data_IF_796324115586
#
_entry.id   IF_796324115586
#
_cell.length_a   1.000
_cell.length_b   1.000
_cell.length_c   1.000
_cell.angle_alpha   90.00
_cell.angle_beta   90.00
_cell.angle_gamma   90.00
#
_symmetry.space_group_name_H-M   'P 1'
#
loop_
_entity.id
_entity.type
_entity.pdbx_description
1 polymer ?
#
# COMPACT_ATOMS: atom_id res chain seq x y z
N UNK A 1 -35.45 31.66 -93.69
CA UNK A 1 -34.57 32.05 -92.74
C UNK A 1 -34.63 31.51 -91.53
N UNK A 2 -33.24 30.42 -91.64
CA UNK A 2 -33.42 29.50 -90.31
C UNK A 2 -32.62 30.21 -88.89
N UNK A 3 -33.05 29.76 -88.01
CA UNK A 3 -32.01 30.44 -87.30
C UNK A 3 -31.58 28.86 -86.03
N UNK A 4 -30.26 28.95 -85.83
CA UNK A 4 -29.92 27.50 -85.30
C UNK A 4 -30.36 27.11 -84.11
N UNK A 5 -30.94 26.17 -83.46
CA UNK A 5 -31.04 25.76 -82.01
C UNK A 5 -29.54 25.74 -81.51
N UNK A 6 -29.25 26.44 -80.26
CA UNK A 6 -28.35 26.07 -79.44
C UNK A 6 -28.67 24.72 -78.40
N UNK A 7 -27.98 24.28 -78.78
CA UNK A 7 -27.80 22.70 -77.93
C UNK A 7 -27.22 22.57 -76.56
N UNK A 8 -28.43 22.97 -75.43
CA UNK A 8 -27.82 22.75 -74.41
C UNK A 8 -27.12 21.72 -73.94
N UNK A 9 -26.08 21.44 -73.84
CA UNK A 9 -25.32 20.15 -73.32
C UNK A 9 -26.15 19.99 -71.26
N UNK A 10 -27.12 19.11 -71.72
CA UNK A 10 -27.12 18.45 -70.58
C UNK A 10 -26.16 18.03 -69.44
N UNK A 11 -25.39 18.84 -68.64
CA UNK A 11 -24.75 18.68 -67.75
C UNK A 11 -25.20 17.72 -66.66
N UNK A 12 -24.87 15.83 -66.50
CA UNK A 12 -25.33 14.95 -66.16
C UNK A 12 -24.77 14.79 -64.65
N UNK A 13 -25.25 15.76 -63.64
CA UNK A 13 -24.80 15.38 -62.30
C UNK A 13 -25.07 14.47 -62.07
N UNK A 14 -23.26 13.66 -61.90
CA UNK A 14 -23.62 12.53 -61.47
C UNK A 14 -23.29 12.28 -59.75
N UNK A 15 -24.24 12.00 -58.88
CA UNK A 15 -24.48 11.62 -57.87
C UNK A 15 -23.46 10.73 -57.46
N UNK A 16 -22.55 11.01 -56.20
CA UNK A 16 -21.74 9.97 -56.02
C UNK A 16 -21.99 8.74 -55.53
N UNK A 17 -22.09 7.64 -55.55
CA UNK A 17 -22.56 6.33 -55.55
C UNK A 17 -22.17 6.02 -53.69
N UNK A 18 -23.62 5.97 -53.52
CA UNK A 18 -23.85 5.77 -52.11
C UNK A 18 -22.61 4.98 -51.38
N UNK A 19 -22.35 3.42 -52.29
CA UNK A 19 -21.58 2.55 -51.98
C UNK A 19 -20.23 2.99 -51.61
N UNK A 20 -19.77 4.13 -52.51
CA UNK A 20 -18.40 4.92 -52.22
C UNK A 20 -18.08 5.96 -50.85
N UNK A 21 -19.17 6.26 -50.47
CA UNK A 21 -19.37 7.42 -49.35
C UNK A 21 -19.31 6.46 -47.81
N UNK A 22 -19.95 5.18 -48.16
CA UNK A 22 -19.82 4.12 -47.03
C UNK A 22 -18.44 3.77 -46.41
N UNK A 23 -18.13 3.28 -47.91
CA UNK A 23 -16.87 2.70 -47.40
C UNK A 23 -15.45 3.46 -46.94
N UNK A 24 -15.64 4.94 -47.57
CA UNK A 24 -14.48 6.20 -47.42
C UNK A 24 -14.86 6.23 -45.62
N UNK A 25 -16.19 6.52 -45.24
CA UNK A 25 -16.32 6.59 -43.75
C UNK A 25 -16.03 5.48 -42.91
N UNK A 26 -16.53 3.93 -43.22
CA UNK A 26 -15.86 2.95 -42.49
C UNK A 26 -14.13 2.91 -42.44
N UNK A 27 -13.39 2.95 -43.63
CA UNK A 27 -11.82 3.23 -43.29
C UNK A 27 -11.73 4.86 -42.45
N UNK A 28 -12.40 5.47 -42.41
CA UNK A 28 -11.98 6.83 -41.80
C UNK A 28 -12.76 6.38 -40.24
N UNK A 29 -13.66 5.78 -39.95
CA UNK A 29 -13.48 5.22 -38.65
C UNK A 29 -12.67 4.37 -38.17
N UNK A 30 -12.27 3.24 -38.86
CA UNK A 30 -11.19 2.55 -38.39
C UNK A 30 -9.47 2.90 -38.39
N UNK A 31 -9.76 3.84 -39.14
CA UNK A 31 -8.33 4.64 -39.07
C UNK A 31 -8.40 5.08 -37.15
N UNK A 32 -9.39 6.06 -37.27
CA UNK A 32 -9.63 6.73 -35.71
C UNK A 32 -9.37 5.79 -34.87
N UNK A 33 -10.24 4.47 -35.26
CA UNK A 33 -10.02 3.51 -33.64
C UNK A 33 -8.68 2.92 -33.90
N UNK A 34 -8.37 2.75 -35.10
CA UNK A 34 -6.34 2.24 -34.79
C UNK A 34 -5.87 3.26 -34.05
N UNK A 35 -6.26 4.99 -34.67
CA UNK A 35 -5.07 5.89 -34.34
C UNK A 35 -5.80 5.76 -32.01
N UNK A 36 -6.50 6.02 -32.16
CA UNK A 36 -7.27 6.07 -30.63
C UNK A 36 -6.55 5.16 -29.77
N UNK A 37 -6.24 3.73 -30.57
CA UNK A 37 -5.73 2.75 -29.56
C UNK A 37 -4.40 2.66 -29.31
N UNK A 38 -3.32 2.85 -31.00
CA UNK A 38 -2.30 3.61 -30.55
C UNK A 38 -1.85 4.43 -29.74
N UNK A 39 -2.95 5.52 -29.65
CA UNK A 39 -2.43 6.60 -28.45
C UNK A 39 -2.89 6.18 -26.96
N UNK A 40 -3.97 5.34 -26.83
CA UNK A 40 -3.82 4.61 -25.44
C UNK A 40 -3.18 3.72 -25.30
N UNK A 41 -2.59 3.20 -26.14
CA UNK A 41 -1.24 2.11 -25.90
C UNK A 41 -0.32 2.71 -25.61
N UNK A 42 0.16 4.19 -25.98
CA UNK A 42 1.27 4.92 -25.77
C UNK A 42 1.25 5.61 -24.65
N UNK A 43 0.17 6.18 -23.84
CA UNK A 43 -0.35 6.97 -22.44
C UNK A 43 -0.29 5.44 -21.64
N UNK A 44 -0.80 4.31 -22.31
CA UNK A 44 -0.44 3.24 -21.09
C UNK A 44 0.69 2.85 -20.89
N UNK A 45 1.61 2.97 -21.68
CA UNK A 45 2.70 2.89 -21.57
C UNK A 45 3.94 3.51 -20.74
N UNK A 46 3.49 5.15 -20.93
CA UNK A 46 4.01 6.46 -20.64
C UNK A 46 3.68 6.38 -18.65
N UNK A 47 2.18 5.99 -18.53
CA UNK A 47 1.88 5.82 -17.27
C UNK A 47 1.77 4.61 -16.42
N UNK A 48 2.36 3.37 -17.17
CA UNK A 48 2.66 1.69 -16.52
C UNK A 48 3.93 2.32 -15.37
N UNK A 49 4.85 2.98 -15.53
CA UNK A 49 6.16 2.88 -14.48
C UNK A 49 5.98 4.28 -13.59
N UNK A 50 4.43 4.74 -13.78
CA UNK A 50 4.55 6.05 -12.70
C UNK A 50 3.05 5.51 -11.44
N UNK A 51 2.46 4.40 -12.15
CA UNK A 51 1.07 3.70 -11.89
C UNK A 51 1.26 4.11 -10.23
N UNK A 52 1.91 3.78 -9.61
CA UNK A 52 2.20 3.34 -8.00
C UNK A 52 2.36 4.70 -7.53
N UNK A 53 3.16 5.67 -7.78
CA UNK A 53 3.04 7.16 -7.65
C UNK A 53 1.49 7.79 -7.34
N UNK A 54 1.24 7.44 -8.24
CA UNK A 54 -0.19 8.19 -8.74
C UNK A 54 -0.99 7.83 -8.29
N UNK A 55 -0.88 6.52 -7.99
CA UNK A 55 -2.43 5.93 -7.04
C UNK A 55 -1.89 6.20 -5.39
N UNK A 56 -0.94 6.03 -5.22
CA UNK A 56 -0.14 6.51 -3.67
C UNK A 56 -0.48 8.19 -3.00
N UNK A 57 -0.40 9.19 -4.61
CA UNK A 57 -1.02 10.82 -4.46
C UNK A 57 -2.12 10.50 -4.28
N UNK A 58 -3.08 9.96 -5.16
CA UNK A 58 -4.20 10.35 -4.81
C UNK A 58 -5.21 9.58 -3.55
N UNK A 59 -4.66 8.53 -3.16
CA UNK A 59 -5.28 7.81 -2.07
C UNK A 59 -5.11 8.84 -1.10
N UNK A 60 -3.57 9.49 -0.62
CA UNK A 60 -3.26 9.98 0.40
C UNK A 60 -4.11 11.58 0.42
N UNK A 61 -4.01 11.96 -1.08
CA UNK A 61 -4.26 13.22 -1.54
C UNK A 61 -6.27 13.24 -1.16
N UNK A 62 -6.87 12.16 -1.31
CA UNK A 62 -8.09 11.77 -0.62
C UNK A 62 -8.31 12.18 0.36
N UNK A 63 -7.05 11.55 1.33
CA UNK A 63 -7.80 11.64 2.59
C UNK A 63 -7.27 13.21 3.16
N UNK A 64 -6.13 13.83 2.75
CA UNK A 64 -5.78 14.77 2.80
C UNK A 64 -6.41 16.23 2.47
N UNK A 65 -7.34 15.72 1.84
CA UNK A 65 -8.04 16.83 0.85
C UNK A 65 -8.86 17.69 1.97
N UNK A 66 -10.07 17.06 2.74
CA UNK A 66 -10.55 18.01 3.92
C UNK A 66 -9.67 18.59 4.77
N UNK A 67 -8.58 18.69 5.29
CA UNK A 67 -7.54 18.86 5.89
C UNK A 67 -6.57 20.38 5.07
N UNK A 68 -6.86 19.59 4.07
CA UNK A 68 -6.24 20.76 2.92
C UNK A 68 -7.29 22.05 2.63
N UNK A 69 -8.25 21.95 2.60
CA UNK A 69 -9.39 22.76 2.48
C UNK A 69 -9.63 23.78 3.57
N UNK A 70 -9.64 23.13 4.71
CA UNK A 70 -9.92 23.93 6.25
C UNK A 70 -8.43 24.74 6.88
N UNK A 71 -7.45 24.20 5.85
CA UNK A 71 -6.46 24.79 6.37
C UNK A 71 -6.16 25.75 5.07
N UNK A 72 -6.95 26.17 3.69
CA UNK A 72 -6.94 27.11 2.47
C UNK A 72 -8.05 27.94 3.58
N UNK A 73 -8.69 27.70 3.91
CA UNK A 73 -9.89 28.69 4.18
C UNK A 73 -9.17 29.96 5.60
N UNK A 74 -8.59 28.94 6.39
CA UNK A 74 -7.70 29.32 7.29
C UNK A 74 -6.58 30.90 7.37
N UNK A 75 -5.90 30.19 5.69
CA UNK A 75 -4.90 30.82 5.53
C UNK A 75 -5.12 32.07 3.95
N UNK A 76 -6.54 32.30 4.48
CA UNK A 76 -7.14 33.43 3.22
C UNK A 76 -7.31 33.02 1.84
N UNK A 77 -7.53 31.75 1.86
CA UNK A 77 -8.02 31.31 0.97
C UNK A 77 -7.03 31.21 -0.46
N UNK A 78 -6.18 30.55 0.25
CA UNK A 78 -4.54 30.13 -0.50
C UNK A 78 -4.31 28.69 -1.13
N UNK A 79 -5.03 28.21 -1.58
CA UNK A 79 -5.03 26.48 -1.76
C UNK A 79 -4.05 26.16 -2.15
N UNK A 80 -2.84 27.31 -2.94
CA UNK A 80 -1.18 26.65 -3.57
C UNK A 80 -0.62 26.52 -1.69
N UNK A 81 -0.80 27.14 -1.25
CA UNK A 81 0.21 27.46 0.52
C UNK A 81 -0.15 26.12 0.84
N UNK A 82 -1.55 25.92 1.30
CA UNK A 82 -2.23 25.25 1.73
C UNK A 82 -1.30 23.37 1.44
N UNK A 83 -1.40 23.26 -0.06
CA UNK A 83 -1.20 21.79 -0.21
C UNK A 83 0.72 21.92 -0.28
N UNK A 84 1.25 23.13 0.00
CA UNK A 84 2.36 23.20 0.04
C UNK A 84 3.03 22.45 1.34
N UNK A 85 2.01 23.35 2.53
CA UNK A 85 2.39 22.71 3.75
C UNK A 85 2.23 21.25 3.69
N UNK A 86 1.04 21.33 3.52
CA UNK A 86 0.17 19.27 3.43
C UNK A 86 1.02 18.67 3.30
N UNK A 87 2.08 19.17 1.50
CA UNK A 87 2.65 18.17 1.19
C UNK A 87 4.08 17.89 1.72
N UNK A 88 4.53 18.95 2.74
CA UNK A 88 5.74 19.11 3.36
C UNK A 88 5.79 18.12 4.87
N UNK A 89 4.02 18.05 5.06
CA UNK A 89 4.12 17.43 6.54
C UNK A 89 3.59 16.02 6.03
N UNK A 90 3.34 15.86 4.63
CA UNK A 90 3.74 13.96 4.76
C UNK A 90 4.99 13.72 4.30
N UNK A 91 6.37 15.04 3.47
CA UNK A 91 7.13 14.49 4.07
C UNK A 91 8.01 14.55 5.39
N UNK A 92 7.91 15.16 6.26
CA UNK A 92 8.23 15.31 7.48
C UNK A 92 7.83 13.71 8.12
N UNK A 93 6.12 13.40 8.31
CA UNK A 93 5.82 12.28 8.51
C UNK A 93 6.60 10.91 7.88
N UNK A 94 6.80 10.70 6.91
CA UNK A 94 7.36 10.23 6.15
C UNK A 94 8.90 10.29 6.94
N UNK A 95 9.52 10.58 6.25
CA UNK A 95 11.16 10.82 6.67
C UNK A 95 11.91 11.07 7.82
N UNK A 96 10.87 11.57 8.94
CA UNK A 96 10.94 11.28 10.37
C UNK A 96 11.29 10.30 11.06
N UNK A 97 10.48 9.65 10.79
CA UNK A 97 10.37 8.04 11.53
C UNK A 97 11.32 6.91 10.75
N UNK A 98 11.84 7.49 9.62
CA UNK A 98 13.08 6.55 8.59
C UNK A 98 14.12 6.91 9.25
N UNK A 99 14.44 8.09 8.89
CA UNK A 99 16.14 8.85 9.58
C UNK A 99 15.92 7.84 11.06
N UNK A 100 14.82 8.01 12.14
CA UNK A 100 15.25 7.72 13.49
C UNK A 100 15.51 6.08 13.33
N UNK A 101 14.84 5.75 12.57
CA UNK A 101 15.02 4.13 12.49
C UNK A 101 16.04 3.78 11.91
N UNK A 102 17.04 4.31 11.00
CA UNK A 102 18.02 4.18 10.47
C UNK A 102 19.07 4.39 11.01
N UNK A 103 19.24 6.30 12.07
CA UNK A 103 20.12 5.77 12.90
C UNK A 103 19.73 5.21 14.19
N UNK A 104 18.99 4.11 14.62
CA UNK A 104 18.71 3.54 15.60
C UNK A 104 19.74 2.43 15.40
N UNK A 105 19.14 1.96 13.98
CA UNK A 105 19.52 0.49 13.25
C UNK A 105 21.80 0.91 13.42
N UNK A 106 21.55 1.87 12.70
CA UNK A 106 23.17 1.85 12.57
C UNK A 106 24.12 2.30 13.95
N UNK A 107 23.17 2.96 14.76
CA UNK A 107 24.39 2.42 16.26
C UNK A 107 24.01 2.00 16.82
N UNK A 108 22.88 0.53 16.52
CA UNK A 108 23.11 -0.73 17.16
C UNK A 108 24.01 -1.52 15.92
N UNK A 109 24.31 -1.63 14.98
CA UNK A 109 25.42 -2.11 14.25
C UNK A 109 26.91 -2.21 14.12
N UNK A 110 27.20 -0.42 14.68
CA UNK A 110 28.15 -0.17 14.92
C UNK A 110 28.46 -0.62 16.42
N UNK A 111 27.28 -0.68 17.63
CA UNK A 111 27.51 -1.54 18.65
C UNK A 111 28.10 -2.70 18.37
N UNK A 112 26.91 -3.98 17.58
CA UNK A 112 27.17 -5.34 17.31
C UNK A 112 28.77 -5.18 16.68
N UNK A 113 28.96 -4.67 15.69
CA UNK A 113 29.97 -5.19 14.88
C UNK A 113 31.42 -5.05 15.78
N UNK A 114 31.43 -4.23 16.86
CA UNK A 114 32.49 -3.48 17.92
C UNK A 114 32.60 -4.97 18.83
N UNK A 115 31.60 -5.56 19.15
CA UNK A 115 31.46 -6.90 20.14
C UNK A 115 31.53 -7.94 19.94
N UNK A 116 31.40 -8.18 18.10
CA UNK A 116 31.40 -9.52 17.56
C UNK A 116 33.14 -9.58 17.70
N UNK A 117 33.69 -10.25 17.92
CA UNK A 117 35.02 -10.89 18.12
C UNK A 117 35.15 -11.56 16.74
N UNK A 118 35.74 -10.83 15.61
CA UNK A 118 35.49 -11.80 13.88
C UNK A 118 36.65 -12.93 14.11
N UNK A 119 37.07 -13.13 15.40
CA UNK A 119 37.50 -14.57 15.65
C UNK A 119 36.99 -15.16 16.04
N UNK A 120 35.35 -14.97 16.86
CA UNK A 120 34.47 -16.28 17.20
C UNK A 120 34.03 -16.65 15.72
N UNK A 121 33.85 -15.93 14.77
CA UNK A 121 33.11 -16.33 13.35
C UNK A 121 33.87 -16.93 12.48
N UNK A 122 35.01 -16.79 12.91
CA UNK A 122 35.87 -17.75 11.92
C UNK A 122 36.50 -18.68 12.24
N UNK A 123 36.59 -19.02 13.80
CA UNK A 123 36.70 -20.27 14.68
C UNK A 123 35.13 -21.07 15.22
N UNK A 124 34.23 -21.30 13.82
CA UNK A 124 33.17 -22.47 13.62
C UNK A 124 32.74 -23.32 15.18
N UNK A 125 33.09 -22.43 16.27
CA UNK A 125 32.59 -22.89 17.81
C UNK A 125 31.61 -21.74 18.30
N UNK A 126 30.25 -22.22 17.14
CA UNK A 126 28.87 -21.56 18.56
C UNK A 126 29.13 -22.22 19.45
N UNK A 127 29.40 -22.17 20.57
CA UNK A 127 29.69 -23.30 21.70
C UNK A 127 28.05 -22.77 22.69
N UNK A 128 26.80 -23.69 22.15
CA UNK A 128 25.62 -23.49 22.39
C UNK A 128 25.62 -24.25 23.59
N UNK A 129 26.76 -24.86 24.33
CA UNK A 129 26.49 -25.03 25.43
C UNK A 129 26.50 -24.34 26.56
N UNK A 130 26.63 -23.25 26.31
CA UNK A 130 26.74 -21.64 27.29
C UNK A 130 25.53 -21.53 27.45
N UNK A 131 24.61 -22.17 27.11
CA UNK A 131 23.03 -21.49 27.13
C UNK A 131 22.47 -22.69 27.87
N UNK A 132 22.08 -22.42 29.22
CA UNK A 132 21.93 -23.36 30.19
C UNK A 132 20.44 -23.70 29.74
N UNK A 133 18.99 -22.76 29.69
CA UNK A 133 18.09 -22.42 28.97
C UNK A 133 17.90 -23.87 27.77
N UNK A 134 19.03 -23.81 27.18
CA UNK A 134 19.00 -24.46 25.53
C UNK A 134 19.44 -26.29 26.19
N UNK A 135 20.04 -26.41 26.65
CA UNK A 135 20.17 -28.06 27.32
C UNK A 135 19.53 -28.76 27.09
N UNK A 136 18.08 -28.18 28.08
CA UNK A 136 16.88 -29.04 28.01
C UNK A 136 15.95 -29.23 26.72
N UNK A 137 15.76 -28.38 26.10
CA UNK A 137 15.02 -28.68 24.98
C UNK A 137 15.77 -29.07 23.87
N UNK A 138 17.30 -28.73 23.89
CA UNK A 138 18.09 -29.51 22.71
C UNK A 138 18.60 -31.37 23.53
N UNK A 139 18.64 -31.72 24.23
CA UNK A 139 18.45 -33.20 25.09
C UNK A 139 17.30 -33.40 24.58
N UNK A 140 15.91 -32.70 24.50
CA UNK A 140 14.89 -33.37 23.99
C UNK A 140 15.07 -33.51 22.71
N UNK A 141 15.46 -32.50 21.79
CA UNK A 141 15.51 -32.67 20.62
C UNK A 141 16.12 -33.60 20.35
N UNK A 142 17.05 -33.82 20.79
CA UNK A 142 18.49 -34.83 20.47
C UNK A 142 17.86 -36.55 20.82
N UNK A 143 17.09 -36.39 21.59
CA UNK A 143 16.30 -37.61 21.94
C UNK A 143 15.25 -38.09 21.25
N UNK A 144 14.49 -37.03 20.91
CA UNK A 144 12.99 -37.21 20.13
C UNK A 144 13.40 -37.15 18.68
N UNK A 145 14.05 -36.55 18.21
CA UNK A 145 14.53 -36.55 16.62
C UNK A 145 15.45 -36.58 15.94
N UNK A 146 16.56 -37.18 16.73
CA UNK A 146 17.77 -37.78 16.64
C UNK A 146 18.94 -36.18 15.75
N UNK A 147 18.79 -34.98 16.07
CA UNK A 147 19.19 -33.73 15.77
C UNK A 147 20.33 -33.77 16.81
N UNK A 148 21.67 -33.84 16.55
CA UNK A 148 22.87 -33.67 17.28
C UNK A 148 22.97 -32.14 17.32
N UNK A 149 23.57 -31.50 18.70
CA UNK A 149 24.00 -30.50 19.10
C UNK A 149 24.71 -29.59 17.79
N UNK A 150 26.29 -30.07 17.31
CA UNK A 150 26.55 -30.35 16.09
C UNK A 150 25.88 -29.79 14.86
N UNK A 151 24.86 -30.13 14.21
CA UNK A 151 23.95 -30.34 13.28
C UNK A 151 23.63 -29.15 13.39
N UNK A 152 22.38 -28.47 14.85
CA UNK A 152 21.94 -27.19 14.67
C UNK A 152 22.40 -26.28 14.87
N UNK A 153 24.26 -26.28 15.85
CA UNK A 153 25.60 -25.28 15.74
C UNK A 153 25.63 -25.03 14.16
N UNK A 154 25.57 -26.00 13.24
CA UNK A 154 26.31 -26.21 11.67
C UNK A 154 24.60 -25.61 11.17
N UNK A 155 23.53 -25.35 11.41
CA UNK A 155 22.66 -24.06 10.99
C UNK A 155 22.58 -23.55 11.25
N UNK A 156 22.76 -23.07 12.42
CA UNK A 156 22.85 -21.21 12.93
C UNK A 156 23.94 -21.03 12.22
N UNK A 157 25.38 -21.60 12.57
CA UNK A 157 26.18 -20.27 11.18
C UNK A 157 26.08 -20.37 10.01
N UNK A 158 25.34 -21.59 9.59
CA UNK A 158 25.26 -21.97 7.98
C UNK A 158 24.16 -20.71 7.43
N UNK A 159 23.10 -20.15 8.26
CA UNK A 159 22.63 -19.17 8.22
C UNK A 159 22.63 -17.81 8.96
N UNK A 160 23.45 -17.96 9.61
CA UNK A 160 23.98 -16.08 10.15
C UNK A 160 25.23 -15.86 8.62
N UNK A 161 26.31 -16.73 8.15
CA UNK A 161 26.80 -16.95 6.67
C UNK A 161 25.77 -16.23 5.84
N UNK A 162 24.82 -17.14 5.74
CA UNK A 162 24.09 -16.69 4.44
C UNK A 162 23.24 -15.60 4.62
N UNK A 163 22.86 -15.30 5.66
CA UNK A 163 22.34 -13.74 5.74
C UNK A 163 23.42 -12.58 5.79
N UNK A 164 24.90 -13.27 6.39
CA UNK A 164 25.67 -11.90 5.99
C UNK A 164 26.26 -11.88 4.69
N UNK A 165 26.16 -12.91 3.89
CA UNK A 165 26.14 -12.82 2.27
C UNK A 165 25.13 -12.15 1.72
N UNK A 166 23.98 -12.45 2.14
CA UNK A 166 23.05 -11.92 1.61
C UNK A 166 23.30 -10.12 1.72
N UNK A 167 23.73 -10.00 2.72
CA UNK A 167 23.47 -8.96 3.54
C UNK A 167 24.82 -7.56 2.17
N UNK A 168 25.58 -8.79 2.16
CA UNK A 168 27.09 -8.04 1.78
C UNK A 168 26.73 -7.76 0.28
N UNK A 169 26.09 -8.73 -0.68
CA UNK A 169 25.57 -9.19 -1.87
C UNK A 169 24.97 -8.37 -2.32
N UNK A 170 23.78 -7.73 -1.58
CA UNK A 170 22.56 -7.06 -1.82
C UNK A 170 22.79 -5.48 -1.73
N UNK A 171 24.55 -5.17 -1.26
CA UNK A 171 24.78 -3.99 -0.87
C UNK A 171 24.28 -3.05 -2.02
N UNK A 172 24.55 -3.59 -3.56
CA UNK A 172 24.34 -2.71 -4.81
C UNK A 172 22.63 -2.72 -4.70
N UNK A 173 22.27 -3.80 -5.04
CA UNK A 173 20.79 -3.93 -5.29
C UNK A 173 19.92 -2.84 -3.85
N UNK A 174 20.08 -3.19 -3.03
CA UNK A 174 19.53 -2.32 -1.78
C UNK A 174 19.10 -0.84 -2.14
N UNK A 175 20.84 -0.22 -2.71
CA UNK A 175 21.53 0.84 -3.15
C UNK A 175 20.37 1.60 -4.18
N UNK A 176 20.50 0.63 -5.51
CA UNK A 176 19.49 0.98 -6.46
C UNK A 176 17.99 1.16 -6.20
N UNK A 177 17.94 -0.09 -5.44
CA UNK A 177 16.25 -0.26 -5.00
C UNK A 177 15.92 1.41 -4.04
N UNK A 178 16.86 1.88 -3.45
CA UNK A 178 16.55 2.51 -2.53
C UNK A 178 16.53 4.03 -3.14
N UNK A 179 17.40 4.03 -4.36
CA UNK A 179 17.12 5.07 -5.56
C UNK A 179 15.94 5.26 -5.87
N UNK A 180 15.64 4.01 -6.81
CA UNK A 180 14.51 4.07 -7.07
C UNK A 180 13.20 4.25 -6.33
N UNK A 181 13.17 3.76 -5.35
CA UNK A 181 12.15 4.40 -4.14
C UNK A 181 11.89 5.65 -4.08
N UNK A 182 12.80 6.45 -3.55
CA UNK A 182 13.47 7.17 -3.60
C UNK A 182 12.70 8.92 -4.65
N UNK A 183 13.25 8.06 -5.61
CA UNK A 183 12.52 8.97 -7.16
C UNK A 183 10.73 8.63 -6.91
N UNK A 184 10.43 7.69 -6.96
CA UNK A 184 9.04 7.45 -6.95
C UNK A 184 8.33 7.73 -5.75
N UNK A 185 8.99 8.36 -4.44
CA UNK A 185 8.41 8.91 -3.31
C UNK A 185 8.26 10.30 -3.99
N UNK A 186 9.44 10.92 -4.47
CA UNK A 186 9.82 12.29 -5.03
C UNK A 186 8.60 12.90 -6.00
N UNK A 187 7.89 11.89 -6.84
CA UNK A 187 7.28 12.02 -7.89
C UNK A 187 5.76 11.60 -7.22
N UNK A 188 5.79 10.84 -6.09
CA UNK A 188 4.27 10.57 -5.48
C UNK A 188 4.08 12.15 -4.95
N UNK A 189 5.52 13.10 -4.34
CA UNK A 189 5.40 14.31 -3.91
C UNK A 189 4.55 15.36 -4.60
N UNK A 190 5.28 15.53 -5.83
CA UNK A 190 5.11 16.27 -6.77
C UNK A 190 3.77 16.16 -6.88
N UNK A 191 2.99 14.94 -7.85
CA UNK A 191 1.38 14.39 -8.16
C UNK A 191 1.03 14.75 -6.73
N UNK A 192 0.95 14.18 -5.99
CA UNK A 192 0.23 14.74 -4.39
C UNK A 192 -0.22 16.34 -4.61
N UNK A 193 0.87 17.26 -4.46
CA UNK A 193 0.64 18.61 -4.40
C UNK A 193 -0.53 18.91 -5.36
N UNK A 194 -0.48 18.71 -6.57
CA UNK A 194 -1.17 18.73 -7.85
C UNK A 194 -2.62 18.15 -7.35
N UNK A 195 -2.72 17.03 -6.61
CA UNK A 195 -4.17 16.55 -6.32
C UNK A 195 -4.25 17.35 -5.06
N UNK A 196 -3.60 17.56 -4.62
CA UNK A 196 -4.56 18.63 -2.94
C UNK A 196 -4.85 20.05 -3.58
N UNK A 197 -3.70 20.62 -4.51
CA UNK A 197 -3.97 21.82 -5.16
C UNK A 197 -5.39 21.73 -5.87
N UNK A 198 -5.77 21.28 -7.02
CA UNK A 198 -6.07 20.81 -8.09
C UNK A 198 -7.03 19.85 -7.91
N UNK A 199 -6.80 18.78 -7.48
CA UNK A 199 -7.93 17.57 -7.10
C UNK A 199 -9.65 17.91 -7.27
N UNK A 200 -10.46 18.75 -6.66
CA UNK A 200 -11.31 18.91 -6.77
C UNK A 200 -12.02 19.01 -8.05
N UNK A 201 -11.10 19.72 -8.54
CA UNK A 201 -11.54 20.18 -10.11
C UNK A 201 -11.63 19.42 -11.24
N UNK A 202 -10.22 18.24 -11.12
CA UNK A 202 -9.63 17.33 -11.94
C UNK A 202 -10.77 16.26 -11.43
N UNK A 203 -11.25 16.15 -9.88
CA UNK A 203 -11.83 14.94 -10.17
C UNK A 203 -13.76 14.78 -10.60
N UNK A 204 -13.80 16.50 -10.59
CA UNK A 204 -15.34 16.83 -11.40
C UNK A 204 -14.86 16.75 -12.96
N UNK A 205 -14.22 17.23 -13.30
CA UNK A 205 -13.46 17.09 -14.76
C UNK A 205 -14.00 15.83 -14.98
N UNK A 206 -13.11 14.28 -14.66
CA UNK A 206 -12.66 13.21 -14.77
C UNK A 206 -14.19 12.36 -14.71
N UNK A 207 -15.43 12.61 -13.76
CA UNK A 207 -16.62 12.37 -13.11
C UNK A 207 -17.26 12.68 -14.14
N UNK A 208 -17.08 13.90 -14.58
CA UNK A 208 -18.32 14.04 -15.94
C UNK A 208 -17.98 13.51 -17.32
N UNK A 209 -16.79 13.04 -17.33
CA UNK A 209 -16.33 11.94 -18.43
C UNK A 209 -17.37 10.60 -18.49
N UNK A 210 -17.49 10.00 -17.31
CA UNK A 210 -18.42 8.70 -17.14
C UNK A 210 -19.69 8.82 -18.01
N UNK A 211 -19.63 7.86 -18.87
CA UNK A 211 -21.10 8.01 -19.64
C UNK A 211 -22.01 7.07 -18.46
N UNK A 212 -22.14 7.96 -17.72
CA UNK A 212 -23.38 7.18 -16.32
C UNK A 212 -24.60 8.12 -15.96
N UNK A 213 -25.37 8.39 -15.51
CA UNK A 213 -26.48 9.39 -15.29
C UNK A 213 -25.53 10.00 -13.80
N UNK A 214 -26.21 11.25 -14.42
CA UNK A 214 -25.55 11.86 -12.97
C UNK A 214 -25.55 11.91 -11.69
N UNK A 215 -27.24 11.04 -10.95
CA UNK A 215 -27.24 11.16 -9.79
C UNK A 215 -26.76 10.10 -8.92
N UNK A 216 -25.95 8.53 -10.10
CA UNK A 216 -25.72 7.53 -9.65
C UNK A 216 -24.12 7.62 -9.93
N UNK A 217 -23.20 8.90 -10.59
CA UNK A 217 -22.00 9.59 -10.70
C UNK A 217 -22.11 9.72 -9.32
N UNK A 218 -22.47 10.94 -8.77
CA UNK A 218 -22.43 11.04 -7.71
C UNK A 218 -22.34 9.89 -6.21
N UNK A 219 -23.33 9.05 -6.60
CA UNK A 219 -23.27 8.24 -5.42
C UNK A 219 -21.85 7.51 -5.20
N UNK A 220 -21.99 7.18 -6.76
CA UNK A 220 -20.72 6.22 -6.45
C UNK A 220 -19.11 7.06 -6.68
N UNK A 221 -18.85 8.23 -6.29
CA UNK A 221 -18.24 9.29 -6.49
C UNK A 221 -18.02 9.03 -4.69
N UNK A 222 -18.94 9.44 -4.02
CA UNK A 222 -19.19 9.53 -2.31
C UNK A 222 -18.48 8.19 -1.64
N UNK A 223 -19.18 7.12 -2.45
CA UNK A 223 -18.91 6.20 -2.01
C UNK A 223 -17.33 5.82 -2.17
N UNK A 224 -16.55 6.00 -2.71
CA UNK A 224 -15.30 6.10 -3.52
C UNK A 224 -13.89 6.26 -2.23
N UNK A 225 -14.75 7.39 -2.36
CA UNK A 225 -14.05 8.59 -0.94
C UNK A 225 -13.99 7.83 0.18
N UNK A 226 -15.56 7.90 0.84
CA UNK A 226 -15.88 6.71 2.02
C UNK A 226 -14.79 6.03 2.06
N UNK A 227 -14.94 4.80 1.38
CA UNK A 227 -14.36 3.39 1.46
C UNK A 227 -13.01 3.55 1.29
N UNK A 228 -12.28 4.62 0.82
CA UNK A 228 -11.09 4.67 0.53
C UNK A 228 -10.76 5.64 2.08
N UNK A 229 -11.77 6.62 2.50
CA UNK A 229 -11.14 7.01 4.02
C UNK A 229 -11.45 6.25 5.08
N UNK A 230 -12.42 5.09 5.11
CA UNK A 230 -12.74 4.12 5.96
C UNK A 230 -11.40 3.09 6.17
N UNK A 231 -10.81 2.03 4.60
CA UNK A 231 -9.87 1.70 4.83
C UNK A 231 -8.53 2.60 5.32
N UNK A 232 -8.16 3.79 4.99
CA UNK A 232 -6.94 4.24 5.45
C UNK A 232 -7.10 4.54 7.07
N UNK A 233 -7.93 5.24 7.25
CA UNK A 233 -8.41 5.26 8.88
C UNK A 233 -7.93 3.89 9.61
N UNK A 234 -9.10 2.36 9.11
CA UNK A 234 -9.00 1.21 9.61
C UNK A 234 -7.43 1.13 9.98
N UNK A 235 -6.92 0.65 8.51
CA UNK A 235 -5.67 0.06 8.83
C UNK A 235 -4.62 0.98 9.20
N UNK A 236 -4.37 2.35 9.12
CA UNK A 236 -3.80 3.59 9.72
C UNK A 236 -4.10 3.48 10.91
N UNK A 237 -4.71 3.61 11.58
CA UNK A 237 -5.20 4.24 12.76
C UNK A 237 -4.82 2.34 13.83
N UNK A 238 -5.12 1.51 13.25
CA UNK A 238 -4.57 0.40 13.78
C UNK A 238 -3.07 -0.16 14.18
N UNK A 239 -2.81 -0.10 13.18
CA UNK A 239 -0.98 -0.13 12.46
C UNK A 239 -0.54 1.51 13.98
N UNK A 240 -0.86 2.13 13.78
CA UNK A 240 -0.31 3.28 15.28
C UNK A 240 -0.51 2.77 16.39
N UNK A 241 -1.65 2.00 16.51
CA UNK A 241 -2.37 1.66 17.95
C UNK A 241 -1.74 0.87 18.38
N UNK A 242 -1.21 0.19 17.28
CA UNK A 242 -0.45 -1.44 17.70
C UNK A 242 1.22 -1.18 17.54
N UNK A 243 1.53 -0.23 16.82
CA UNK A 243 2.79 0.25 16.95
C UNK A 243 3.06 0.91 18.58
N UNK A 244 1.96 1.59 18.55
CA UNK A 244 2.16 2.35 20.29
C UNK A 244 2.24 1.06 21.39
N UNK A 245 1.25 0.29 21.11
CA UNK A 245 1.38 -0.77 22.03
C UNK A 245 2.70 -1.52 22.50
N UNK A 246 3.31 -1.67 21.02
CA UNK A 246 4.15 -2.69 21.51
C UNK A 246 5.21 -1.58 21.59
N UNK A 247 5.88 -0.87 21.49
CA UNK A 247 6.69 0.30 22.09
C UNK A 247 6.27 -0.01 23.82
N UNK A 248 5.22 0.32 24.19
CA UNK A 248 5.07 0.21 25.60
C UNK A 248 5.40 -0.94 26.16
N UNK A 249 4.93 -2.09 25.71
CA UNK A 249 5.37 -3.26 25.88
C UNK A 249 7.08 -3.71 26.61
N UNK A 250 7.76 -3.01 25.11
CA UNK A 250 8.87 -3.04 25.00
C UNK A 250 9.76 -2.61 26.11
N UNK A 251 9.00 -1.20 26.49
CA UNK A 251 9.70 -0.38 27.68
C UNK A 251 9.70 -1.25 28.81
N UNK A 252 8.41 -1.95 29.15
CA UNK A 252 8.20 -2.23 30.28
C UNK A 252 9.18 -3.74 30.52
N UNK A 253 8.88 -4.45 29.39
CA UNK A 253 9.88 -5.43 29.52
C UNK A 253 11.80 -5.01 29.36
N UNK A 254 12.05 -3.80 29.65
CA UNK A 254 12.87 -2.72 29.70
C UNK A 254 14.05 -3.27 28.41
N UNK A 255 13.23 -3.75 27.41
CA UNK A 255 14.05 -4.07 26.03
C UNK A 255 15.01 -2.83 25.60
N UNK A 256 15.96 -2.65 24.76
CA UNK A 256 16.62 -1.73 24.42
C UNK A 256 15.76 -0.92 23.38
N UNK A 257 15.67 0.43 22.86
CA UNK A 257 15.08 0.93 21.82
C UNK A 257 13.49 1.16 21.54
N UNK A 258 12.50 0.80 22.65
CA UNK A 258 11.57 0.53 23.11
C UNK A 258 10.26 1.68 21.51
N UNK A 259 10.94 3.08 21.38
CA UNK A 259 10.32 3.70 20.25
C UNK A 259 10.72 3.59 18.89
N UNK A 260 11.85 2.66 18.67
CA UNK A 260 12.11 2.04 17.32
C UNK A 260 11.44 1.16 17.23
N UNK A 261 11.00 0.14 17.54
CA UNK A 261 10.84 -1.25 17.70
C UNK A 261 9.33 -0.90 17.75
N UNK A 262 8.34 0.42 18.42
CA UNK A 262 7.30 0.85 18.15
C UNK A 262 7.19 1.41 16.66
N UNK A 263 7.75 1.41 16.29
CA UNK A 263 7.87 2.45 14.75
C UNK A 263 7.47 1.33 13.99
N UNK A 264 8.73 0.40 14.29
CA UNK A 264 8.77 -0.85 13.45
C UNK A 264 7.29 -1.51 13.52
N UNK A 265 7.31 -1.76 14.95
CA UNK A 265 5.34 -2.47 14.77
C UNK A 265 4.22 -2.05 14.00
N UNK A 266 4.44 -0.53 14.17
CA UNK A 266 3.45 0.28 13.40
C UNK A 266 3.70 -0.19 12.04
N UNK A 267 4.91 -0.26 10.91
CA UNK A 267 4.98 -0.18 9.75
C UNK A 267 4.71 -2.01 9.43
N UNK A 268 5.16 -2.67 9.99
CA UNK A 268 4.75 -4.50 10.21
C UNK A 268 3.43 -4.73 10.34
N UNK A 269 2.60 -3.80 10.95
CA UNK A 269 1.35 -3.68 11.35
C UNK A 269 0.38 -3.59 10.14
N UNK A 270 0.75 -3.34 8.87
CA UNK A 270 0.03 -2.39 8.27
C UNK A 270 0.00 -4.00 7.18
N UNK A 271 0.56 -5.20 8.02
CA UNK A 271 0.39 -6.17 7.16
C UNK A 271 -0.56 -7.21 7.95
N UNK A 272 -1.55 -7.31 7.31
CA UNK A 272 -2.70 -8.51 8.18
C UNK A 272 -1.67 -9.86 8.61
N UNK A 273 -2.48 -10.43 9.89
CA UNK A 273 -1.94 -11.44 10.03
C UNK A 273 -0.62 -11.94 10.83
N UNK A 274 0.46 -11.37 10.14
CA UNK A 274 1.47 -11.30 10.21
C UNK A 274 2.28 -10.20 11.17
N UNK A 275 1.96 -9.19 11.14
CA UNK A 275 2.10 -7.38 11.24
C UNK A 275 3.20 -7.73 12.39
N UNK A 276 2.94 -7.53 13.42
CA UNK A 276 3.29 -7.06 14.83
C UNK A 276 4.40 -8.37 15.15
N UNK A 277 3.82 -9.60 14.65
CA UNK A 277 4.35 -10.95 15.71
C UNK A 277 5.88 -11.03 14.65
N UNK A 278 6.12 -10.45 13.86
CA UNK A 278 7.63 -10.37 13.11
C UNK A 278 8.55 -9.84 14.12
N UNK A 279 7.85 -9.06 14.99
CA UNK A 279 8.88 -7.97 16.00
C UNK A 279 9.27 -8.87 17.53
N UNK A 280 7.73 -9.08 17.77
CA UNK A 280 7.31 -9.15 19.26
C UNK A 280 7.88 -10.79 19.49
N UNK A 281 7.94 -11.81 18.66
CA UNK A 281 7.84 -12.95 18.66
C UNK A 281 9.07 -13.27 19.04
N UNK A 282 10.36 -12.80 17.68
CA UNK A 282 11.65 -12.95 18.09
C UNK A 282 12.13 -12.67 19.37
N UNK A 283 11.47 -11.22 20.22
CA UNK A 283 11.78 -10.70 20.43
C UNK A 283 11.85 -11.55 22.04
N UNK A 284 10.72 -12.09 22.09
CA UNK A 284 9.82 -13.10 23.39
C UNK A 284 11.23 -14.30 23.41
N UNK A 285 11.21 -14.62 22.00
CA UNK A 285 11.98 -15.93 22.14
C UNK A 285 13.80 -15.48 22.67
N UNK A 286 14.19 -14.10 22.02
CA UNK A 286 15.41 -13.61 22.53
C UNK A 286 15.84 -13.36 24.32
N UNK A 287 14.39 -13.04 24.83
CA UNK A 287 14.34 -12.95 25.96
C UNK A 287 14.65 -14.16 26.79
N UNK A 288 13.69 -15.23 26.50
CA UNK A 288 13.87 -16.55 27.09
C UNK A 288 15.01 -17.07 26.66
N UNK A 289 16.08 -16.90 25.97
CA UNK A 289 17.55 -17.36 25.57
C UNK A 289 18.30 -16.45 26.54
N UNK A 290 17.98 -15.38 26.88
CA UNK A 290 18.93 -14.70 27.80
C UNK A 290 18.45 -14.68 29.59
N UNK A 291 17.83 -15.91 29.60
CA UNK A 291 17.49 -16.81 31.09
C UNK A 291 16.61 -15.26 31.43
N UNK A 292 16.07 -14.62 30.84
CA UNK A 292 14.57 -13.46 31.40
C UNK A 292 13.29 -13.84 30.56
N UNK A 293 12.88 -15.55 31.17
CA UNK A 293 11.47 -15.98 30.92
C UNK A 293 10.38 -14.96 31.23
N UNK A 294 10.35 -14.48 32.31
CA UNK A 294 9.07 -13.77 32.96
C UNK A 294 8.99 -12.49 32.07
N UNK A 295 10.16 -11.74 31.84
CA UNK A 295 10.09 -10.88 30.37
C UNK A 295 9.88 -11.37 29.47
N UNK A 296 10.32 -12.22 28.79
CA UNK A 296 9.53 -13.36 27.69
C UNK A 296 8.58 -13.78 27.96
N UNK A 297 7.70 -14.29 29.03
CA UNK A 297 6.02 -14.89 28.99
C UNK A 297 5.46 -13.16 29.04
N UNK A 298 5.64 -12.20 29.48
CA UNK A 298 5.37 -10.95 29.29
C UNK A 298 5.28 -10.32 28.17
N UNK A 299 6.16 -10.43 27.49
CA UNK A 299 6.23 -9.64 25.78
C UNK A 299 5.03 -10.57 24.90
N UNK A 300 5.22 -12.22 25.24
CA UNK A 300 4.36 -12.50 24.59
C UNK A 300 2.96 -12.36 24.68
N UNK A 301 2.44 -13.02 26.04
CA UNK A 301 1.13 -12.22 26.88
C UNK A 301 0.90 -11.24 25.88
N UNK A 302 1.85 -10.00 26.10
CA UNK A 302 1.50 -8.46 25.76
C UNK A 302 1.10 -8.30 24.24
N UNK A 303 2.04 -8.78 23.47
CA UNK A 303 1.65 -9.21 22.05
C UNK A 303 0.61 -10.06 21.22
N UNK A 304 0.04 -11.20 21.97
CA UNK A 304 -1.12 -11.91 21.75
C UNK A 304 -2.17 -10.70 22.38
N UNK A 305 -2.26 -10.52 23.87
CA UNK A 305 -3.61 -9.74 23.73
C UNK A 305 -3.85 -8.74 23.92
N UNK A 306 -2.44 -7.99 24.44
CA UNK A 306 -2.93 -6.23 23.85
C UNK A 306 -2.66 -5.99 22.70
N UNK A 307 -1.17 -6.66 21.75
CA UNK A 307 -1.32 -6.19 20.57
C UNK A 307 -2.12 -6.87 19.60
N UNK A 308 -2.52 -7.90 19.68
CA UNK A 308 -3.30 -9.09 18.94
C UNK A 308 -5.03 -8.14 18.65
N UNK A 309 -5.14 -7.93 19.89
CA UNK A 309 -6.52 -7.83 20.21
C UNK A 309 -7.06 -6.31 19.51
N UNK A 310 -6.15 -5.20 18.95
CA UNK A 310 -6.39 -4.01 18.36
C UNK A 310 -6.79 -4.50 17.01
N UNK A 311 -6.80 -5.54 16.70
CA UNK A 311 -7.36 -5.66 15.17
C UNK A 311 -8.78 -6.38 15.24
N UNK A 312 -9.08 -6.97 16.48
CA UNK A 312 -10.68 -7.65 16.47
C UNK A 312 -11.50 -6.16 17.15
N UNK A 313 -10.89 -5.35 17.96
CA UNK A 313 -11.87 -4.29 18.44
C UNK A 313 -11.55 -3.13 17.89
N UNK A 314 -10.90 -2.63 16.98
CA UNK A 314 -11.06 -1.27 16.44
C UNK A 314 -11.18 -1.47 15.10
N UNK A 315 -11.27 -2.49 13.72
CA UNK A 315 -11.29 -2.56 12.52
C UNK A 315 -13.35 -2.39 12.90
N UNK A 316 -13.65 -3.69 13.86
CA UNK A 316 -15.20 -2.76 13.35
C UNK A 316 -15.73 -1.51 13.79
N UNK A 317 -15.33 -0.92 14.92
CA UNK A 317 -15.83 0.18 15.61
C UNK A 317 -15.45 0.94 14.60
N UNK A 318 -14.01 0.97 13.77
CA UNK A 318 -14.15 2.05 12.82
C UNK A 318 -14.55 1.58 11.41
N UNK A 319 -15.20 0.40 11.27
CA UNK A 319 -15.82 0.35 9.83
C UNK A 319 -17.25 0.39 10.20
N UNK A 320 -17.71 -0.14 11.41
CA UNK A 320 -19.09 0.02 11.62
C UNK A 320 -19.77 1.36 11.36
N UNK A 321 -20.40 1.67 10.85
CA UNK A 321 -21.63 2.51 9.98
C UNK A 321 -21.40 3.36 8.79
N UNK A 322 -20.33 3.26 8.31
CA UNK A 322 -19.94 3.47 6.35
C UNK A 322 -19.80 2.77 5.61
N UNK A 323 -19.92 1.97 5.54
CA UNK A 323 -19.57 0.57 4.44
C UNK A 323 -19.82 -0.75 4.67
N UNK A 324 -20.94 -1.13 4.55
CA UNK A 324 -21.24 -3.01 4.86
C UNK A 324 -20.30 -3.58 3.80
N UNK A 325 -19.30 -3.74 3.90
CA UNK A 325 -18.35 -4.45 3.05
C UNK A 325 -18.48 -5.93 3.78
N UNK A 326 -18.35 -7.16 3.13
CA UNK A 326 -17.89 -8.46 3.49
C UNK A 326 -16.97 -8.77 4.08
N UNK A 327 -16.98 -9.20 5.68
CA UNK A 327 -15.18 -9.04 5.70
C UNK A 327 -14.34 -9.99 5.24
N UNK A 328 -14.90 -10.90 4.50
CA UNK A 328 -14.17 -12.17 3.34
C UNK A 328 -14.05 -11.51 2.33
N UNK A 329 -14.03 -10.13 1.69
CA UNK A 329 -14.03 -9.02 0.35
C UNK A 329 -13.08 -8.73 1.33
N UNK A 330 -13.23 -8.14 2.14
CA UNK A 330 -11.70 -6.99 2.87
C UNK A 330 -10.51 -8.17 2.84
N UNK A 331 -10.83 -9.55 3.27
CA UNK A 331 -9.51 -10.41 3.45
C UNK A 331 -9.57 -10.56 1.89
N UNK A 332 -9.94 -11.03 0.88
CA UNK A 332 -9.55 -11.17 -0.62
C UNK A 332 -9.01 -9.93 -0.83
N UNK A 333 -9.24 -9.27 -0.78
CA UNK A 333 -8.67 -7.97 -1.39
C UNK A 333 -7.66 -7.70 -0.89
N UNK A 334 -7.12 -7.81 0.11
CA UNK A 334 -6.16 -7.33 0.83
C UNK A 334 -5.11 -8.39 0.54
N UNK A 335 -5.26 -9.43 0.76
CA UNK A 335 -4.32 -10.93 -0.04
C UNK A 335 -4.28 -10.67 -1.67
N UNK A 336 -5.44 -10.56 -2.26
CA UNK A 336 -4.84 -10.67 -3.70
C UNK A 336 -4.44 -9.04 -4.31
N UNK A 337 -4.61 -7.93 -3.66
CA UNK A 337 -4.43 -6.55 -3.57
C UNK A 337 -2.98 -7.08 -3.49
N UNK A 338 -2.62 -7.33 -2.20
CA UNK A 338 -0.97 -7.18 -2.27
C UNK A 338 -0.12 -8.07 -2.75
N UNK A 339 -0.31 -9.13 -3.53
CA UNK A 339 -0.24 -10.03 -4.37
C UNK A 339 0.07 -9.27 -5.98
N UNK A 340 -0.73 -8.46 -6.31
CA UNK A 340 -1.14 -8.38 -7.50
C UNK A 340 -0.54 -7.03 -7.61
N UNK A 341 -0.45 -6.07 -6.68
CA UNK A 341 0.03 -4.81 -6.91
C UNK A 341 1.25 -4.13 -5.99
N UNK A 342 1.46 -5.35 -5.09
CA UNK A 342 2.81 -4.98 -3.94
C UNK A 342 1.76 -4.00 -2.79
N UNK A 343 2.76 -3.31 -2.02
CA UNK A 343 2.19 -3.17 -0.82
C UNK A 343 0.71 -1.63 -0.92
N UNK A 344 1.22 -1.08 -2.20
CA UNK A 344 -0.35 -0.38 -2.47
C UNK A 344 -1.66 -1.01 -2.95
N UNK A 345 -1.58 -2.41 -3.38
CA UNK A 345 -2.75 -3.36 -3.34
C UNK A 345 -3.30 -3.72 -1.91
N UNK A 346 -2.68 -3.70 -0.44
CA UNK A 346 -3.13 -3.48 0.54
C UNK A 346 -4.24 -2.75 0.95
N UNK A 347 -4.12 -1.28 0.13
CA UNK A 347 -5.24 -0.59 -0.09
C UNK A 347 -6.17 -0.37 -0.95
N UNK A 348 -5.71 -0.86 -2.31
CA UNK A 348 -6.56 -0.41 -3.63
C UNK A 348 -7.63 -1.99 -3.73
N UNK A 349 -6.98 -3.17 -2.90
CA UNK A 349 -7.76 -4.37 -2.99
C UNK A 349 -9.17 -4.02 -2.31
N UNK A 350 -9.05 -3.79 -1.02
CA UNK A 350 -10.65 -3.54 -0.35
C UNK A 350 -10.95 -2.32 -1.14
N UNK A 351 -10.57 -1.35 -1.40
CA UNK A 351 -11.56 -0.41 -2.13
C UNK A 351 -12.13 -0.64 -3.62
N UNK A 352 -11.47 -1.46 -4.27
CA UNK A 352 -11.47 -1.73 -5.19
C UNK A 352 -12.95 -2.94 -5.23
N UNK A 353 -12.89 -4.09 -4.39
CA UNK A 353 -13.96 -5.50 -3.87
C UNK A 353 -15.33 -4.02 -3.55
N UNK A 354 -14.80 -3.34 -2.18
CA UNK A 354 -15.73 -2.63 -1.85
C UNK A 354 -16.37 -1.49 -2.86
N UNK A 355 -15.67 -0.92 -3.90
CA UNK A 355 -16.31 -0.46 -4.90
C UNK A 355 -17.24 -1.49 -5.97
N UNK A 356 -16.47 -2.89 -6.06
CA UNK A 356 -17.77 -3.59 -7.00
C UNK A 356 -18.92 -4.22 -6.15
N UNK A 357 -18.79 -4.23 -5.26
CA UNK A 357 -19.72 -4.70 -3.72
C UNK A 357 -20.98 -3.59 -4.09
N UNK A 358 -20.87 -2.41 -4.63
CA UNK A 358 -21.92 -0.94 -3.99
C UNK A 358 -22.23 -0.69 -5.38
N UNK A 359 -21.69 -0.99 -6.42
CA UNK A 359 -22.05 -1.62 -7.99
C UNK A 359 -23.11 -2.02 -7.94
N UNK A 360 -22.77 -3.37 -7.37
CA UNK A 360 -23.72 -4.45 -7.90
C UNK A 360 -24.97 -4.02 -6.74
N UNK A 361 -25.09 -3.57 -5.51
CA UNK A 361 -25.87 -3.11 -5.00
C UNK A 361 -26.90 -2.40 -5.67
N UNK A 362 -26.19 -0.80 -5.98
CA UNK A 362 -26.91 0.02 -6.82
C UNK A 362 -27.85 -0.26 -7.83
N UNK A 363 -26.96 -1.22 -9.25
CA UNK A 363 -27.73 -1.81 -10.07
C UNK A 363 -28.98 -2.80 -9.59
N UNK A 364 -29.00 -3.13 -8.42
CA UNK A 364 -29.94 -4.18 -7.90
C UNK A 364 -30.90 -3.13 -7.55
N UNK A 365 -30.68 -2.10 -6.52
CA UNK A 365 -31.94 -1.19 -6.29
C UNK A 365 -32.38 -0.60 -7.49
N UNK A 366 -31.55 -0.39 -8.57
CA UNK A 366 -32.04 0.42 -9.61
C UNK A 366 -33.20 -0.54 -10.49
N UNK A 367 -33.12 -2.12 -10.81
CA UNK A 367 -33.90 -2.79 -11.36
C UNK A 367 -34.96 -3.40 -10.48
N UNK A 368 -35.03 -2.67 -9.18
CA UNK A 368 -36.11 -3.63 -8.45
C UNK A 368 -37.08 -2.53 -8.62
N UNK A 369 -38.07 -3.65 -9.34
CA UNK A 369 -39.76 -2.68 -9.66
C UNK A 369 -40.14 -1.97 -8.38
N UNK A 370 -40.27 -0.82 -8.28
CA UNK A 370 -41.03 0.16 -7.94
C UNK A 370 -42.21 -0.79 -7.62
N UNK A 371 -42.02 -1.83 -6.66
CA UNK A 371 -42.93 -2.63 -5.72
C UNK A 371 -43.27 -2.38 -4.42
N UNK A 372 -43.92 -1.09 -4.31
CA UNK A 372 -44.91 -0.93 -3.01
C UNK A 372 -45.01 0.45 -2.50
N UNK A 373 -45.94 1.06 -3.63
CA UNK A 373 -46.94 2.30 -3.17
C UNK A 373 -48.24 2.11 -3.72
N UNK A 374 -48.92 0.57 -2.76
CA UNK A 374 -50.03 0.30 -2.73
C UNK A 374 -50.64 0.34 -0.88
#
# INVERSE_FOLDING_TARGET
MNAPREDVGESTITLPDPQESSRGTFFARVGVLLLMAVLGYLVWRIVEPLWQPLVWAALIGSLLAPLTSRLATRLGNRPRVAAGIMTVGVVLLVLLPLVAIGGAVAAQASQLVGHIDTTALRSSELDLSRFPLLAKPLQWLEATAGVTLSQIEAWVVTGARRLLEVVASSGGSVFLGAVGTLVNFILMLFVLFFVLRDGPAFADSVVRMLPIEPELRGKLWRHLIDVTRAVFMGIGLTALVQGFLLGIGFAFAGLPSPLVFGVLGALFALVPVVGTAIIWVPAALWLALQGQPGAALFIAGWGIIAVGSVDNFLRPILISGRVEVPTLAVFIGVMGGLSAFGFVGLFLGPIVLGLLVALFRFTTEALAPAANEE
#
